data_IF_622767961612
#
_entry.id   IF_622767961612
#
_cell.length_a   1.000
_cell.length_b   1.000
_cell.length_c   1.000
_cell.angle_alpha   90.00
_cell.angle_beta   90.00
_cell.angle_gamma   90.00
#
_symmetry.space_group_name_H-M   'P 1'
#
loop_
_entity.id
_entity.type
_entity.pdbx_description
1 polymer ?
#
# COMPACT_ATOMS: atom_id res chain seq x y z
N UNK A 1 -55.61 -34.79 27.69
CA UNK A 1 -55.19 -34.99 26.53
C UNK A 1 -53.86 -33.76 26.28
N UNK A 2 -53.02 -33.40 26.11
CA UNK A 2 -52.11 -33.36 25.24
C UNK A 2 -52.40 -31.66 25.18
N UNK A 3 -51.43 -30.29 25.15
CA UNK A 3 -49.48 -30.63 25.45
C UNK A 3 -49.48 -29.28 25.62
N UNK A 4 -48.25 -29.39 26.75
CA UNK A 4 -47.76 -28.24 26.71
C UNK A 4 -46.67 -27.48 26.05
N UNK A 5 -46.42 -26.17 25.40
CA UNK A 5 -45.53 -25.87 25.12
C UNK A 5 -44.87 -24.76 25.88
N UNK A 6 -43.72 -24.86 26.48
CA UNK A 6 -42.91 -24.55 27.04
C UNK A 6 -41.86 -23.03 26.05
N UNK A 7 -41.74 -22.15 26.15
CA UNK A 7 -40.69 -21.14 25.25
C UNK A 7 -40.38 -20.46 26.38
N UNK A 8 -39.10 -20.58 26.46
CA UNK A 8 -37.75 -20.19 27.35
C UNK A 8 -37.10 -18.93 26.39
N UNK A 9 -36.69 -17.78 26.84
CA UNK A 9 -36.07 -17.09 26.77
C UNK A 9 -34.78 -17.22 25.72
N UNK A 10 -34.64 -17.71 24.00
CA UNK A 10 -33.24 -17.60 23.55
C UNK A 10 -32.65 -16.44 24.01
N UNK A 11 -31.45 -17.31 25.34
CA UNK A 11 -30.63 -16.38 24.91
C UNK A 11 -29.79 -16.43 23.96
N UNK A 12 -29.47 -15.22 22.79
CA UNK A 12 -28.36 -15.41 21.90
C UNK A 12 -27.07 -15.52 22.59
N UNK A 13 -26.43 -16.51 22.48
CA UNK A 13 -24.92 -16.58 22.99
C UNK A 13 -24.72 -16.03 21.34
N UNK A 14 -23.82 -15.31 21.26
CA UNK A 14 -22.98 -14.66 19.83
C UNK A 14 -21.85 -15.32 20.42
N UNK A 15 -21.49 -16.33 19.41
CA UNK A 15 -20.34 -17.07 19.43
C UNK A 15 -19.71 -16.45 18.51
N UNK A 16 -18.85 -15.20 18.80
CA UNK A 16 -17.48 -14.25 18.23
C UNK A 16 -17.15 -15.58 18.15
N UNK A 17 -16.63 -15.95 16.83
CA UNK A 17 -15.43 -16.84 16.54
C UNK A 17 -14.06 -15.71 16.83
N UNK A 18 -13.11 -16.41 17.72
CA UNK A 18 -12.19 -15.67 17.77
C UNK A 18 -11.60 -16.53 16.18
N UNK A 19 -11.71 -15.69 15.49
CA UNK A 19 -10.58 -15.54 13.94
C UNK A 19 -9.65 -15.15 14.68
N UNK A 20 -8.36 -16.34 14.65
CA UNK A 20 -7.12 -16.35 14.39
C UNK A 20 -7.08 -15.37 13.37
N UNK A 21 -6.59 -14.10 13.95
CA UNK A 21 -6.20 -13.55 12.88
C UNK A 21 -4.41 -14.05 12.70
N UNK A 22 -4.22 -14.70 11.94
CA UNK A 22 -3.28 -14.95 11.19
C UNK A 22 -2.53 -13.59 10.79
N UNK A 23 -0.75 -13.07 10.59
CA UNK A 23 -0.72 -12.02 10.91
C UNK A 23 -0.94 -11.64 9.22
N UNK A 24 -1.88 -10.49 9.46
CA UNK A 24 -2.40 -10.18 8.17
C UNK A 24 -1.36 -9.49 7.22
N UNK A 25 -1.39 -10.11 6.18
CA UNK A 25 -0.42 -9.91 5.25
C UNK A 25 -0.54 -8.85 4.78
N UNK A 26 1.07 -8.08 4.88
CA UNK A 26 0.64 -6.60 4.35
C UNK A 26 -0.39 -6.44 2.54
N UNK A 27 -1.11 -5.30 2.60
CA UNK A 27 -1.96 -5.48 0.87
C UNK A 27 -0.52 -5.80 0.17
N UNK A 28 -0.57 -6.44 -0.86
CA UNK A 28 0.36 -6.68 -2.06
C UNK A 28 1.36 -5.76 -2.36
N UNK A 29 0.59 -4.83 -2.39
CA UNK A 29 1.09 -3.19 -2.68
C UNK A 29 1.75 -2.16 -1.95
N UNK A 30 2.00 -3.48 -0.43
CA UNK A 30 2.20 -2.09 0.70
C UNK A 30 3.80 -2.88 0.91
N UNK A 31 4.81 -1.79 0.34
CA UNK A 31 6.45 -1.98 0.48
C UNK A 31 6.82 -1.76 2.25
N UNK A 32 6.69 -3.09 2.53
CA UNK A 32 7.74 -3.15 4.05
C UNK A 32 9.10 -2.66 3.56
N UNK A 33 9.30 -1.46 4.02
CA UNK A 33 10.83 -1.00 3.78
C UNK A 33 11.07 0.19 5.33
N UNK A 34 12.33 -0.22 5.56
CA UNK A 34 12.52 0.19 7.11
C UNK A 34 12.45 2.09 6.98
N UNK A 35 12.63 2.62 5.37
CA UNK A 35 12.61 3.99 5.25
C UNK A 35 11.50 4.38 4.27
N UNK A 36 10.11 3.73 4.66
CA UNK A 36 9.37 3.74 3.64
C UNK A 36 7.83 3.94 4.94
N UNK A 37 6.69 5.01 5.28
CA UNK A 37 6.13 4.70 6.23
C UNK A 37 4.83 4.75 5.27
N UNK A 38 3.79 4.18 4.82
CA UNK A 38 2.36 4.04 4.55
C UNK A 38 2.06 5.53 4.09
N UNK A 39 2.20 6.38 4.69
CA UNK A 39 2.39 7.93 4.55
C UNK A 39 2.74 8.06 3.43
N UNK A 40 4.12 7.95 3.69
CA UNK A 40 5.59 8.27 2.11
C UNK A 40 4.78 7.27 1.15
N UNK A 41 4.48 6.02 1.34
CA UNK A 41 4.70 5.48 -0.21
C UNK A 41 3.07 6.40 -0.60
N UNK A 42 2.18 6.20 -0.15
CA UNK A 42 0.77 6.89 -0.43
C UNK A 42 0.94 8.12 -1.36
N UNK A 43 2.14 9.16 -0.60
CA UNK A 43 2.20 10.41 -1.12
C UNK A 43 2.97 10.18 -2.32
N UNK A 44 3.84 9.29 -2.63
CA UNK A 44 4.88 9.03 -3.78
C UNK A 44 3.54 8.74 -4.89
N UNK A 45 3.30 7.46 -4.89
CA UNK A 45 2.22 6.88 -5.72
C UNK A 45 0.74 8.24 -5.81
N UNK A 46 0.36 8.98 -5.19
CA UNK A 46 -0.49 9.67 -5.96
C UNK A 46 0.30 10.53 -6.33
N UNK A 47 1.71 10.93 -6.38
CA UNK A 47 2.14 11.97 -7.08
C UNK A 47 2.44 11.62 -8.81
N UNK A 48 2.75 10.20 -8.66
CA UNK A 48 3.01 9.56 -9.88
C UNK A 48 1.50 9.99 -10.65
N UNK A 49 0.30 9.18 -9.85
CA UNK A 49 -1.17 9.20 -10.49
C UNK A 49 -1.65 10.10 -10.61
N UNK A 50 -1.74 11.21 -10.21
CA UNK A 50 -2.10 12.57 -10.87
C UNK A 50 -1.34 12.85 -12.36
N UNK A 51 -0.53 12.53 -12.78
CA UNK A 51 0.25 12.75 -14.10
C UNK A 51 0.70 12.03 -14.83
N UNK A 52 0.55 10.84 -14.49
CA UNK A 52 0.74 9.44 -15.00
C UNK A 52 2.38 8.84 -14.92
N UNK A 53 2.70 10.08 -15.32
CA UNK A 53 4.11 9.76 -15.54
C UNK A 53 5.22 11.07 -14.06
N UNK A 54 6.20 11.04 -13.20
CA UNK A 54 6.78 11.95 -12.61
C UNK A 54 8.05 12.09 -12.51
N UNK A 55 8.67 12.89 -12.60
CA UNK A 55 9.90 13.43 -12.63
C UNK A 55 10.67 13.24 -10.76
N UNK A 56 11.80 12.08 -10.98
CA UNK A 56 12.61 11.87 -9.50
C UNK A 56 12.56 12.62 -8.91
N UNK A 57 13.03 14.20 -9.57
CA UNK A 57 12.77 15.50 -8.79
C UNK A 57 10.98 15.84 -7.77
N UNK A 58 10.87 15.62 -8.72
CA UNK A 58 9.01 16.57 -8.29
C UNK A 58 8.79 15.24 -7.16
N UNK A 59 8.98 13.81 -7.14
CA UNK A 59 8.78 12.96 -6.39
C UNK A 59 9.70 13.58 -4.98
N UNK A 60 10.83 13.72 -4.68
CA UNK A 60 11.49 14.45 -3.67
C UNK A 60 11.02 15.30 -3.49
N UNK A 61 10.36 16.35 -4.25
CA UNK A 61 9.52 17.27 -3.35
C UNK A 61 8.33 17.26 -2.71
N UNK A 62 7.84 16.15 -3.64
CA UNK A 62 6.57 15.61 -2.70
C UNK A 62 6.92 15.01 -1.28
N UNK A 63 8.03 14.78 -0.67
CA UNK A 63 8.28 14.16 0.40
C UNK A 63 9.41 14.71 0.74
N UNK A 64 9.76 16.19 1.02
CA UNK A 64 10.78 16.85 1.67
C UNK A 64 11.25 16.75 2.97
N UNK A 65 10.48 15.88 4.15
CA UNK A 65 10.30 15.33 5.31
C UNK A 65 11.02 14.33 5.51
N UNK A 66 11.80 13.68 4.28
CA UNK A 66 12.27 12.53 4.28
C UNK A 66 13.34 12.50 4.25
N UNK A 67 14.15 11.71 5.31
CA UNK A 67 15.75 11.59 5.00
C UNK A 67 16.68 11.37 3.51
N UNK A 68 16.07 10.28 2.94
CA UNK A 68 16.16 10.15 1.90
C UNK A 68 15.03 10.06 0.88
N UNK A 69 14.81 10.50 0.19
CA UNK A 69 13.79 11.17 -0.58
C UNK A 69 13.92 9.90 -2.26
N UNK A 70 14.92 10.30 -2.35
CA UNK A 70 15.42 9.19 -3.20
C UNK A 70 15.75 7.63 -3.50
N UNK A 71 16.02 7.34 -2.27
CA UNK A 71 15.87 5.86 -1.72
C UNK A 71 14.87 5.35 -1.72
N UNK A 72 13.56 5.96 -0.96
CA UNK A 72 12.43 5.90 -0.77
C UNK A 72 11.90 5.40 -2.43
N UNK A 73 11.88 6.39 -3.06
CA UNK A 73 11.67 5.83 -4.80
C UNK A 73 12.41 4.63 -5.23
N UNK A 74 13.72 4.74 -5.40
CA UNK A 74 14.41 3.50 -5.47
C UNK A 74 13.45 2.24 -4.51
N UNK A 75 13.14 2.21 -3.55
CA UNK A 75 13.30 1.12 -2.80
C UNK A 75 11.09 0.76 -3.07
N UNK A 76 10.43 1.71 -3.69
CA UNK A 76 9.08 1.76 -4.29
C UNK A 76 9.50 0.79 -5.95
N UNK A 77 10.36 0.87 -6.15
CA UNK A 77 10.41 0.35 -7.88
C UNK A 77 11.41 -0.83 -7.35
N UNK A 78 12.21 -1.05 -6.63
CA UNK A 78 12.34 -2.49 -6.21
C UNK A 78 11.08 -3.30 -5.84
N UNK A 79 10.56 -2.56 -5.13
CA UNK A 79 8.86 -3.32 -4.76
C UNK A 79 8.53 -3.67 -6.39
N UNK A 80 8.69 -3.18 -7.05
CA UNK A 80 7.88 -3.60 -8.23
C UNK A 80 6.42 -2.92 -8.36
N UNK A 81 6.62 -1.39 -7.78
CA UNK A 81 5.05 -0.58 -7.90
C UNK A 81 5.62 0.45 -8.44
N UNK A 82 6.60 0.93 -8.76
CA UNK A 82 7.33 1.96 -10.06
C UNK A 82 8.09 1.71 -10.78
N UNK A 83 8.38 1.93 -11.90
CA UNK A 83 9.74 1.75 -12.83
C UNK A 83 10.29 3.67 -13.27
N UNK A 84 11.15 3.29 -12.88
CA UNK A 84 12.14 4.59 -13.55
C UNK A 84 12.87 4.14 -15.18
N UNK A 85 13.17 5.08 -15.60
CA UNK A 85 14.10 5.01 -16.78
C UNK A 85 15.32 5.27 -16.62
N UNK A 86 16.39 4.20 -16.51
CA UNK A 86 17.66 3.88 -16.46
C UNK A 86 18.44 3.91 -17.23
N UNK A 87 17.41 4.11 -18.99
CA UNK A 87 18.29 4.11 -20.06
C UNK A 87 18.91 5.85 -20.13
N UNK A 88 18.10 6.38 -19.81
CA UNK A 88 18.65 8.17 -19.65
C UNK A 88 19.69 7.88 -18.18
N UNK A 89 20.32 9.11 -18.02
CA UNK A 89 20.91 9.81 -17.18
C UNK A 89 20.37 9.82 -15.81
N UNK A 90 20.67 9.28 -14.66
CA UNK A 90 20.23 9.54 -13.43
C UNK A 90 20.24 10.90 -12.85
N UNK A 91 19.10 11.54 -12.86
CA UNK A 91 18.93 12.95 -12.65
C UNK A 91 17.84 13.31 -12.14
N UNK A 92 17.37 14.67 -11.57
CA UNK A 92 16.05 15.20 -10.92
C UNK A 92 15.57 14.63 -12.29
N UNK A 93 15.49 14.25 -13.22
CA UNK A 93 15.07 14.71 -14.99
C UNK A 93 14.16 12.82 -14.99
N UNK A 94 14.90 12.02 -14.23
CA UNK A 94 14.53 10.66 -14.45
C UNK A 94 13.25 10.69 -14.38
N UNK A 95 12.16 10.41 -15.46
CA UNK A 95 10.82 9.85 -15.37
C UNK A 95 10.51 8.47 -14.79
N UNK A 96 9.86 8.15 -14.01
CA UNK A 96 8.97 7.54 -13.00
C UNK A 96 7.55 7.17 -12.58
N UNK A 97 7.31 6.03 -13.27
CA UNK A 97 5.81 5.77 -13.60
C UNK A 97 5.12 4.41 -13.20
N UNK A 98 4.12 4.56 -12.57
CA UNK A 98 3.77 3.58 -11.83
C UNK A 98 3.46 2.48 -12.48
N UNK A 99 3.81 0.82 -11.80
CA UNK A 99 3.74 -0.45 -12.61
C UNK A 99 2.27 -0.87 -12.28
N UNK A 100 1.58 -0.77 -13.49
CA UNK A 100 0.12 -1.89 -13.03
C UNK A 100 0.35 -2.86 -13.09
N UNK A 101 -0.27 -4.05 -11.79
CA UNK A 101 0.42 -5.53 -11.72
C UNK A 101 -1.02 -6.38 -12.68
N UNK A 102 -2.06 -5.82 -12.87
CA UNK A 102 -3.35 -6.39 -13.55
C UNK A 102 -2.85 -6.11 -15.08
N UNK A 103 -1.92 -5.46 -15.76
CA UNK A 103 -1.59 -5.03 -16.91
C UNK A 103 -0.49 -6.28 -17.48
N UNK A 104 -0.47 -7.66 -17.83
CA UNK A 104 -0.25 -8.99 -17.23
C UNK A 104 -1.02 -9.16 -19.15
#
# INVERSE_FOLDING_TARGET
MAEAIYGGPVSARNTVRPTLTGPQLPHHDIVVHPLITPDVQVALLAAVDETGDACLGDLADAIPAHPQPISAVLALVDAGLLAIDLFSAFDASCRVWRIDPARH
#
